data_IF_541296055553
#
_entry.id   IF_541296055553
#
_cell.length_a   1.000
_cell.length_b   1.000
_cell.length_c   1.000
_cell.angle_alpha   90.00
_cell.angle_beta   90.00
_cell.angle_gamma   90.00
#
_symmetry.space_group_name_H-M   'P 1'
#
loop_
_entity.id
_entity.type
_entity.pdbx_description
1 polymer ?
#
# COMPACT_ATOMS: atom_id res chain seq x y z
N UNK A 1 12.18 -2.10 15.67
CA UNK A 1 13.26 -3.07 15.15
C UNK A 1 14.43 -2.37 15.16
N UNK A 2 14.76 -0.95 14.51
CA UNK A 2 15.94 -0.57 13.59
C UNK A 2 16.21 -0.23 15.60
N UNK A 3 15.70 0.66 16.63
CA UNK A 3 16.46 0.66 17.93
C UNK A 3 16.58 -0.49 18.86
N UNK A 4 16.24 -1.88 18.73
CA UNK A 4 16.02 -2.89 19.38
C UNK A 4 17.63 -3.44 18.49
N UNK A 5 18.25 -3.13 17.22
CA UNK A 5 19.48 -3.29 16.90
C UNK A 5 20.77 -2.57 17.25
N UNK A 6 20.02 -1.50 18.36
CA UNK A 6 20.92 0.12 18.48
C UNK A 6 21.31 0.72 17.30
N UNK A 7 20.55 0.78 15.64
CA UNK A 7 20.08 1.48 15.07
C UNK A 7 19.81 3.11 15.27
N UNK A 8 20.40 4.05 15.04
CA UNK A 8 19.79 5.53 14.55
C UNK A 8 19.56 5.23 13.00
N UNK A 9 18.61 5.16 12.56
CA UNK A 9 18.50 6.13 10.96
C UNK A 9 17.06 6.76 10.65
N UNK A 10 17.15 7.60 10.63
CA UNK A 10 16.25 8.90 10.56
C UNK A 10 15.63 9.33 9.01
N UNK A 11 15.94 8.50 7.84
CA UNK A 11 15.46 8.74 6.80
C UNK A 11 14.68 7.77 6.28
N UNK A 12 13.19 8.33 5.93
CA UNK A 12 12.73 7.48 4.52
C UNK A 12 12.33 7.55 3.52
N UNK A 13 12.47 6.58 2.51
CA UNK A 13 12.50 7.54 0.79
C UNK A 13 11.14 6.59 0.91
N UNK A 14 10.65 7.80 -0.11
CA UNK A 14 9.19 7.81 -0.70
C UNK A 14 8.87 8.16 -2.12
N UNK A 15 8.47 7.18 -2.83
CA UNK A 15 8.32 7.81 -4.71
C UNK A 15 7.82 9.49 -4.43
N UNK A 16 7.68 10.21 -5.17
CA UNK A 16 6.94 11.31 -5.33
C UNK A 16 5.60 11.07 -5.40
N UNK A 17 4.62 9.85 -6.04
CA UNK A 17 3.51 9.76 -6.67
C UNK A 17 2.99 9.07 -5.24
N UNK A 18 3.59 8.79 -4.55
CA UNK A 18 2.93 8.50 -3.02
C UNK A 18 1.61 8.92 -2.76
N UNK A 19 0.65 7.81 -2.12
CA UNK A 19 -0.19 9.54 -1.62
C UNK A 19 0.35 10.15 -0.56
N UNK A 20 -0.69 10.94 0.06
CA UNK A 20 0.12 12.00 1.00
C UNK A 20 0.19 11.54 2.31
N UNK A 21 -0.61 10.32 2.24
CA UNK A 21 -0.36 9.63 3.77
C UNK A 21 0.86 9.37 3.98
N UNK A 22 1.50 9.09 3.17
CA UNK A 22 2.87 7.92 3.44
C UNK A 22 4.03 9.06 4.02
N UNK A 23 4.39 10.37 2.96
CA UNK A 23 5.51 11.25 3.66
C UNK A 23 4.94 11.69 5.10
N UNK A 24 3.29 12.34 4.96
CA UNK A 24 3.08 12.78 6.57
C UNK A 24 3.38 11.93 7.76
N UNK A 25 2.60 10.42 7.36
CA UNK A 25 2.69 9.72 8.38
C UNK A 25 4.49 9.54 8.71
N UNK A 26 5.04 9.40 8.11
CA UNK A 26 7.14 8.81 8.05
C UNK A 26 7.64 10.49 9.09
N UNK A 27 6.89 11.23 8.84
CA UNK A 27 6.81 12.66 9.16
C UNK A 27 6.52 12.53 10.79
N UNK A 28 5.23 12.45 10.85
CA UNK A 28 4.50 12.21 12.13
C UNK A 28 5.76 11.45 13.02
N UNK A 29 5.99 10.56 12.90
CA UNK A 29 6.87 9.20 13.47
C UNK A 29 8.30 9.70 13.80
N UNK A 30 8.91 11.17 13.00
CA UNK A 30 9.96 11.69 13.20
C UNK A 30 11.33 11.71 12.33
N UNK A 31 10.75 10.57 11.19
CA UNK A 31 11.31 10.88 9.80
C UNK A 31 11.47 12.23 9.18
N UNK A 32 12.75 12.18 8.70
CA UNK A 32 13.05 13.11 7.50
C UNK A 32 12.99 12.14 5.93
N UNK A 33 11.51 12.71 5.38
CA UNK A 33 11.01 12.14 3.99
C UNK A 33 11.83 12.34 3.07
N UNK A 34 12.21 11.70 2.16
CA UNK A 34 13.28 12.36 0.93
C UNK A 34 12.79 11.36 -0.53
N UNK A 35 12.14 11.69 -1.01
CA UNK A 35 11.79 11.35 -2.46
C UNK A 35 12.49 10.63 -3.40
N UNK A 36 12.17 9.98 -3.98
CA UNK A 36 12.52 9.23 -5.09
C UNK A 36 11.76 9.05 -6.41
N UNK A 37 12.63 9.79 -7.35
CA UNK A 37 11.86 10.39 -8.72
C UNK A 37 11.02 9.17 -9.53
N UNK A 38 10.35 9.34 -10.59
CA UNK A 38 10.05 8.20 -11.31
C UNK A 38 10.66 8.66 -12.58
N UNK A 39 10.37 7.14 -13.11
CA UNK A 39 11.44 7.07 -14.30
C UNK A 39 10.08 7.52 -15.89
N UNK A 40 10.48 7.43 -16.57
CA UNK A 40 9.79 7.79 -18.24
C UNK A 40 8.70 7.13 -17.98
N UNK A 41 8.62 5.93 -17.47
CA UNK A 41 7.27 5.40 -17.25
C UNK A 41 6.27 4.97 -16.15
N UNK A 42 6.64 6.23 -15.38
CA UNK A 42 5.77 6.34 -14.29
C UNK A 42 5.97 5.76 -13.18
N UNK A 43 7.21 4.60 -13.07
CA UNK A 43 7.35 3.77 -11.96
C UNK A 43 8.48 4.92 -11.00
N UNK A 44 8.80 3.68 -10.32
CA UNK A 44 10.26 4.60 -9.52
C UNK A 44 11.31 4.23 -9.89
N UNK A 45 12.18 5.32 -9.71
CA UNK A 45 13.53 5.41 -10.86
C UNK A 45 14.94 4.28 -9.79
N UNK A 46 15.21 3.18 -10.23
CA UNK A 46 15.97 2.16 -9.41
C UNK A 46 17.35 3.05 -9.09
N UNK A 47 17.77 3.56 -10.24
CA UNK A 47 18.92 4.77 -10.42
C UNK A 47 18.82 5.27 -9.12
N UNK A 48 18.18 6.27 -9.74
CA UNK A 48 18.06 7.11 -8.29
C UNK A 48 17.26 7.03 -6.54
N UNK A 49 16.43 5.18 -6.96
CA UNK A 49 16.65 4.54 -5.21
C UNK A 49 17.84 4.31 -5.00
N UNK A 50 18.98 4.05 -5.48
CA UNK A 50 20.10 2.90 -5.41
C UNK A 50 21.10 4.43 -4.67
N UNK A 51 21.03 5.47 -5.62
CA UNK A 51 21.73 6.21 -4.95
C UNK A 51 21.41 7.05 -3.55
N UNK A 52 20.22 6.73 -3.17
CA UNK A 52 19.67 7.48 -2.01
C UNK A 52 19.81 6.46 -1.02
N UNK A 53 20.16 5.46 -1.22
CA UNK A 53 20.11 4.49 -0.04
C UNK A 53 21.40 4.42 0.62
N UNK A 54 21.48 4.30 1.97
CA UNK A 54 22.31 4.34 2.62
C UNK A 54 22.11 3.78 4.59
N UNK A 55 23.09 4.05 5.16
CA UNK A 55 22.93 3.67 6.47
C UNK A 55 22.44 4.21 7.11
N UNK A 56 21.65 5.45 6.85
CA UNK A 56 20.75 6.32 7.68
C UNK A 56 19.50 5.93 6.89
N UNK A 57 19.24 5.31 6.15
CA UNK A 57 17.64 4.50 5.42
C UNK A 57 17.46 4.06 6.09
N UNK A 58 15.95 4.24 7.31
CA UNK A 58 14.96 3.20 8.18
C UNK A 58 14.00 2.23 7.26
N UNK A 59 13.44 2.79 6.23
CA UNK A 59 12.48 2.52 5.27
C UNK A 59 12.37 2.87 3.89
N UNK A 60 11.55 2.10 2.76
CA UNK A 60 11.02 2.35 1.95
C UNK A 60 9.40 2.23 2.07
N UNK A 61 8.88 3.32 1.59
CA UNK A 61 6.95 3.46 1.42
C UNK A 61 6.72 3.41 0.02
N UNK A 62 6.16 2.16 -0.34
CA UNK A 62 5.55 2.02 -2.44
C UNK A 62 4.63 2.05 -2.03
N UNK A 63 3.65 1.51 -2.78
CA UNK A 63 2.22 1.96 -3.08
C UNK A 63 2.19 0.63 -4.22
N UNK A 64 2.06 -0.59 -4.79
CA UNK A 64 1.90 -1.37 -5.80
C UNK A 64 0.47 -1.87 -5.80
N UNK A 65 -0.26 -1.97 -6.55
CA UNK A 65 0.46 -0.80 -8.16
C UNK A 65 0.51 0.48 -7.34
N UNK A 66 0.96 1.37 -8.34
CA UNK A 66 1.36 2.66 -7.75
C UNK A 66 0.31 3.55 -8.21
N UNK A 67 -0.01 4.81 -7.65
CA UNK A 67 -0.76 5.92 -8.03
C UNK A 67 -0.98 6.66 -9.16
N UNK A 68 -0.25 5.89 -10.34
CA UNK A 68 -0.59 6.34 -11.58
C UNK A 68 -1.27 5.09 -12.18
N UNK A 69 -2.26 3.81 -11.50
CA UNK A 69 -2.57 2.69 -12.02
C UNK A 69 -1.58 1.60 -12.25
N UNK A 70 -0.03 1.81 -11.89
CA UNK A 70 0.89 1.05 -12.96
C UNK A 70 1.54 0.11 -11.82
N UNK A 71 1.95 -1.00 -12.24
CA UNK A 71 2.00 -2.32 -11.18
C UNK A 71 4.01 -1.67 -11.18
N UNK A 72 4.17 -2.02 -9.98
CA UNK A 72 6.07 -1.62 -9.94
C UNK A 72 6.62 -2.84 -10.43
N UNK A 73 7.48 -2.93 -11.64
CA UNK A 73 7.32 -4.30 -12.11
C UNK A 73 8.99 -4.50 -11.30
N UNK A 74 9.75 -3.91 -10.66
CA UNK A 74 11.25 -3.90 -10.06
C UNK A 74 11.11 -3.50 -8.59
N UNK A 75 9.57 -4.16 -8.43
CA UNK A 75 9.55 -4.31 -6.71
C UNK A 75 10.85 -5.35 -6.04
N UNK A 76 10.70 -6.69 -6.64
CA UNK A 76 11.72 -7.66 -6.05
C UNK A 76 13.48 -6.63 -5.68
N UNK A 77 13.66 -5.79 -7.00
CA UNK A 77 15.27 -5.56 -7.09
C UNK A 77 14.79 -3.74 -5.71
N UNK A 78 13.97 -3.45 -5.53
CA UNK A 78 13.75 -2.69 -4.46
C UNK A 78 13.32 -3.28 -3.69
N UNK A 79 13.26 -4.03 -3.19
CA UNK A 79 13.23 -5.00 -1.63
C UNK A 79 14.80 -5.46 -1.30
N UNK A 80 15.22 -6.15 -2.60
CA UNK A 80 16.64 -6.37 -2.14
C UNK A 80 17.76 -5.59 -1.91
N UNK A 81 17.21 -4.31 -2.39
CA UNK A 81 18.45 -2.58 -2.31
C UNK A 81 18.07 -2.36 -1.38
N UNK A 82 16.64 -1.97 -0.28
CA UNK A 82 16.38 -1.72 0.78
C UNK A 82 16.77 -2.80 1.79
N UNK A 83 16.46 -4.04 1.52
CA UNK A 83 16.93 -4.80 2.70
C UNK A 83 19.01 -5.33 2.98
N UNK A 84 19.35 -4.81 1.54
CA UNK A 84 20.99 -5.09 1.51
C UNK A 84 21.52 -3.63 2.05
N UNK A 85 20.56 -2.88 2.31
CA UNK A 85 20.49 -1.02 2.58
C UNK A 85 20.47 -1.41 4.49
N UNK A 86 19.81 -2.54 4.66
CA UNK A 86 19.38 -2.81 6.11
C UNK A 86 18.48 -1.77 6.97
N UNK A 87 17.26 -1.24 5.53
CA UNK A 87 15.96 -0.80 5.95
C UNK A 87 14.95 -1.86 5.77
N UNK A 88 13.82 -1.20 5.94
CA UNK A 88 12.21 -2.21 5.87
C UNK A 88 11.62 -2.05 4.59
N UNK A 89 10.55 -2.97 4.11
CA UNK A 89 10.08 -2.37 3.05
C UNK A 89 8.42 -2.35 3.86
N UNK A 90 8.12 -1.05 3.86
CA UNK A 90 6.80 -0.74 3.93
C UNK A 90 6.08 -1.05 2.63
N UNK A 91 4.92 -1.44 2.47
CA UNK A 91 3.81 -0.70 1.18
C UNK A 91 2.72 -0.59 1.70
N UNK A 92 1.88 0.85 0.97
CA UNK A 92 0.90 1.06 0.96
C UNK A 92 -0.15 0.38 0.16
N UNK A 93 -1.19 -0.75 1.40
CA UNK A 93 -1.93 -1.46 0.64
C UNK A 93 -3.21 -0.87 0.35
N UNK A 94 -3.54 0.40 0.27
CA UNK A 94 -4.43 1.19 -0.59
C UNK A 94 -4.93 0.44 -1.88
N UNK A 95 -3.96 0.04 -2.85
CA UNK A 95 -4.07 -0.37 -4.28
C UNK A 95 -4.56 -2.00 -4.10
N UNK A 96 -4.71 -2.44 -2.80
CA UNK A 96 -4.97 -3.94 -2.88
C UNK A 96 -5.76 -4.88 -3.56
N UNK A 97 -6.64 -4.27 -3.90
CA UNK A 97 -8.04 -4.49 -5.08
C UNK A 97 -7.10 -5.18 -5.89
N UNK A 98 -6.36 -4.68 -6.68
CA UNK A 98 -5.42 -5.28 -8.23
C UNK A 98 -4.88 -6.60 -7.77
N UNK A 99 -4.16 -6.72 -6.71
CA UNK A 99 -3.81 -8.11 -5.93
C UNK A 99 -4.18 -8.81 -5.45
N UNK A 100 -5.20 -8.86 -4.71
CA UNK A 100 -5.84 -9.78 -4.23
C UNK A 100 -6.64 -10.86 -4.64
N UNK A 101 -5.55 -12.36 -4.43
CA UNK A 101 -5.89 -13.83 -5.20
C UNK A 101 -4.84 -13.98 -6.19
N UNK A 102 -3.85 -12.88 -6.57
CA UNK A 102 -3.01 -12.95 -7.27
C UNK A 102 -1.78 -12.84 -6.95
N UNK A 103 -1.24 -12.01 -5.85
CA UNK A 103 -0.31 -11.64 -5.17
C UNK A 103 -0.32 -11.72 -4.26
N UNK A 104 0.64 -12.84 -3.56
CA UNK A 104 1.39 -12.83 -1.70
C UNK A 104 1.83 -11.05 -1.43
N UNK A 105 1.77 -10.15 -0.90
CA UNK A 105 2.98 -8.91 -0.64
C UNK A 105 4.10 -9.34 -0.09
N UNK A 106 3.79 -10.59 0.81
CA UNK A 106 5.07 -11.52 1.61
C UNK A 106 5.99 -11.61 0.69
N UNK A 107 5.53 -11.91 -0.87
CA UNK A 107 6.40 -13.00 -1.86
C UNK A 107 7.11 -11.50 -2.63
N UNK A 108 6.97 -10.49 -2.02
CA UNK A 108 7.40 -8.74 -2.81
C UNK A 108 8.51 -8.66 -2.07
N UNK A 109 9.04 -8.85 -0.83
CA UNK A 109 9.45 -9.01 -0.20
C UNK A 109 9.65 -7.97 0.77
N UNK A 110 7.91 -7.23 1.02
CA UNK A 110 7.02 -6.22 1.70
C UNK A 110 7.43 -7.06 3.60
N UNK A 111 8.13 -5.98 4.44
CA UNK A 111 7.78 -6.46 5.36
C UNK A 111 6.76 -5.63 6.65
N UNK A 112 5.86 -4.72 6.35
CA UNK A 112 4.79 -4.24 6.60
C UNK A 112 3.93 -3.41 5.50
N UNK A 113 2.60 -3.76 6.06
CA UNK A 113 1.39 -3.77 4.83
C UNK A 113 0.49 -3.01 5.55
N UNK A 114 -0.31 -1.75 5.54
CA UNK A 114 -1.67 -1.59 5.91
C UNK A 114 -2.28 -1.97 5.01
N UNK A 115 -3.83 -2.45 4.98
CA UNK A 115 -4.53 -2.69 4.09
C UNK A 115 -6.23 -1.70 4.61
N UNK A 116 -6.35 -1.21 3.60
CA UNK A 116 -7.53 -0.90 3.55
C UNK A 116 -9.34 -1.20 3.68
N UNK A 117 -9.40 -1.71 4.26
CA UNK A 117 -10.73 -2.75 4.61
C UNK A 117 -12.03 -2.10 3.89
N UNK A 118 -12.04 -0.53 3.79
CA UNK A 118 -12.87 0.12 3.30
C UNK A 118 -13.01 0.50 2.25
N UNK A 119 -11.91 -0.05 1.03
CA UNK A 119 -11.60 0.06 0.20
C UNK A 119 -11.80 -1.09 -0.52
N UNK A 120 -10.93 -2.41 -0.42
CA UNK A 120 -11.09 -3.47 -0.71
C UNK A 120 -11.83 -4.59 -0.70
N UNK A 121 -12.47 -4.27 0.59
CA UNK A 121 -13.17 -5.56 1.24
C UNK A 121 -14.65 -5.01 1.67
N UNK A 122 -15.29 -4.00 0.36
CA UNK A 122 -16.49 -3.93 0.47
C UNK A 122 -17.17 -2.86 1.91
N UNK A 123 -16.11 -2.36 2.22
CA UNK A 123 -17.27 -1.45 3.58
C UNK A 123 -17.27 -0.47 3.16
N UNK A 124 -18.40 0.18 3.65
CA UNK A 124 -19.28 1.42 3.18
C UNK A 124 -18.33 2.50 3.26
N UNK A 125 -17.84 3.44 2.10
CA UNK A 125 -17.22 5.04 2.41
C UNK A 125 -17.77 5.86 3.53
N UNK A 126 -19.22 6.04 3.37
CA UNK A 126 -20.09 6.61 4.45
C UNK A 126 -19.98 8.39 4.36
N UNK A 127 -19.21 8.46 3.53
CA UNK A 127 -19.06 9.82 3.10
C UNK A 127 -17.33 10.56 3.97
N UNK A 128 -16.81 9.65 4.41
CA UNK A 128 -15.22 10.58 5.24
C UNK A 128 -15.45 9.26 6.05
N UNK A 129 -16.23 7.97 6.69
CA UNK A 129 -15.53 6.82 7.06
C UNK A 129 -17.15 6.37 7.82
N UNK A 130 -16.96 5.03 8.62
CA UNK A 130 -15.58 4.89 8.98
C UNK A 130 -15.19 4.05 8.41
N UNK A 131 -13.62 3.67 8.66
CA UNK A 131 -12.84 3.15 8.39
C UNK A 131 -11.69 1.69 8.98
N UNK A 132 -10.98 1.04 9.04
CA UNK A 132 -10.37 0.33 9.50
C UNK A 132 -8.72 -0.38 8.70
N UNK A 133 -7.67 -0.28 8.95
CA UNK A 133 -6.45 -0.40 8.44
C UNK A 133 -6.11 -1.41 9.35
N UNK A 134 -6.04 -2.60 9.34
CA UNK A 134 -5.05 -3.88 9.44
C UNK A 134 -3.73 -3.74 9.19
N UNK A 135 -2.57 -4.02 9.81
CA UNK A 135 -1.18 -3.73 9.41
C UNK A 135 -0.87 -5.08 9.55
N UNK A 136 -0.32 -5.96 8.39
CA UNK A 136 0.30 -7.20 8.02
C UNK A 136 2.09 -6.50 8.41
N UNK A 137 2.59 -7.57 9.00
CA UNK A 137 4.09 -7.79 9.35
C UNK A 137 4.43 -8.59 8.96
N UNK A 138 5.95 -9.08 8.58
CA UNK A 138 6.87 -10.09 8.25
C UNK A 138 7.30 -10.85 9.44
N UNK A 139 7.89 -12.16 9.44
CA UNK A 139 8.51 -12.27 10.56
C UNK A 139 9.62 -11.42 11.32
N UNK A 140 10.35 -10.55 10.42
CA UNK A 140 11.24 -9.72 10.72
C UNK A 140 10.86 -8.55 11.68
N UNK A 141 9.73 -8.14 11.27
CA UNK A 141 9.10 -6.93 12.28
C UNK A 141 7.93 -7.57 13.43
N UNK A 142 7.50 -9.00 13.15
CA UNK A 142 6.53 -9.59 13.92
C UNK A 142 6.48 -9.19 15.97
N UNK A 143 8.30 -9.20 16.13
CA UNK A 143 8.04 -9.22 17.49
C UNK A 143 8.16 -7.50 17.82
N UNK A 144 7.86 -6.83 16.96
CA UNK A 144 7.80 -5.62 17.84
C UNK A 144 6.36 -5.11 17.13
N UNK A 145 5.30 -6.07 16.29
CA UNK A 145 3.90 -5.52 15.94
C UNK A 145 3.26 -4.85 17.57
N UNK A 146 2.25 -4.06 17.46
CA UNK A 146 1.79 -3.46 18.26
C UNK A 146 0.74 -4.32 18.83
N UNK A 147 -0.14 -4.52 20.21
CA UNK A 147 -1.56 -5.13 20.21
C UNK A 147 -3.13 -4.09 20.08
N UNK A 148 -3.55 -4.94 19.99
CA UNK A 148 -4.09 -6.21 19.68
C UNK A 148 -3.14 -7.07 18.72
N UNK A 149 -2.75 -8.19 18.53
CA UNK A 149 -2.31 -8.75 16.99
C UNK A 149 -3.23 -10.04 17.45
N UNK A 150 -2.97 -10.63 15.78
CA UNK A 150 -3.64 -12.31 15.33
C UNK A 150 -2.25 -12.77 15.16
N UNK A 151 -1.94 -13.79 15.74
CA UNK A 151 -0.84 -14.84 15.24
C UNK A 151 -1.31 -16.38 15.37
N UNK A 152 -1.06 -16.66 13.73
CA UNK A 152 -0.80 -18.11 13.99
C UNK A 152 0.08 -18.83 14.44
N UNK A 153 -0.26 -20.05 15.17
CA UNK A 153 1.05 -21.10 15.23
C UNK A 153 1.06 -21.90 14.15
N UNK A 154 2.53 -22.44 14.91
CA UNK A 154 2.79 -23.49 13.67
C UNK A 154 2.04 -24.74 13.55
N UNK A 155 0.97 -24.95 14.55
CA UNK A 155 0.29 -25.91 13.88
C UNK A 155 -1.14 -25.46 13.24
N UNK A 156 -1.03 -24.14 12.64
CA UNK A 156 -1.93 -23.65 12.04
C UNK A 156 -3.20 -22.23 13.10
N UNK A 157 -3.52 -22.71 14.22
CA UNK A 157 -4.28 -22.39 14.66
C UNK A 157 -4.23 -20.67 15.18
N UNK A 158 -4.97 -19.98 15.08
CA UNK A 158 -5.37 -18.26 15.45
C UNK A 158 -5.00 -17.90 16.54
N UNK A 159 -4.18 -17.26 17.30
CA UNK A 159 -5.04 -17.07 18.67
C UNK A 159 -4.75 -15.05 18.49
N UNK A 160 -5.42 -14.70 19.66
CA UNK A 160 -5.24 -13.00 19.43
C UNK A 160 -4.22 -12.90 20.99
N UNK A 161 -3.86 -12.00 20.78
CA UNK A 161 -2.66 -11.73 21.92
C UNK A 161 -3.08 -9.96 22.38
N UNK A 162 -3.24 -9.84 23.72
CA UNK A 162 -3.92 -8.46 23.81
C UNK A 162 -3.01 -7.95 24.84
N UNK A 163 -2.22 -9.01 26.01
CA UNK A 163 -1.45 -8.49 26.88
C UNK A 163 -0.15 -8.40 26.53
N UNK A 164 1.00 -7.95 26.77
CA UNK A 164 2.25 -8.12 26.75
C UNK A 164 2.67 -9.34 27.46
N UNK A 165 2.38 -9.18 28.55
CA UNK A 165 2.61 -11.07 29.08
C UNK A 165 2.37 -12.18 28.34
N UNK A 166 1.36 -11.81 27.72
CA UNK A 166 0.57 -12.96 26.15
C UNK A 166 1.84 -12.70 25.40
N UNK A 167 3.13 -11.83 25.01
CA UNK A 167 3.41 -11.82 23.67
C UNK A 167 4.98 -12.64 24.56
N UNK A 168 5.80 -13.38 23.71
CA UNK A 168 6.82 -13.62 23.48
C UNK A 168 7.61 -12.98 23.45
N UNK A 169 7.51 -11.49 23.20
CA UNK A 169 8.35 -10.59 23.15
C UNK A 169 8.64 -9.25 23.97
N UNK A 170 9.70 -9.38 24.84
CA UNK A 170 10.30 -8.19 25.30
C UNK A 170 10.21 -6.90 24.13
N UNK A 171 10.05 -6.99 23.61
CA UNK A 171 9.92 -5.90 22.49
C UNK A 171 9.13 -5.00 21.55
N UNK A 172 8.07 -5.68 22.24
CA UNK A 172 6.14 -5.44 21.14
C UNK A 172 6.55 -4.36 21.59
N UNK A 173 5.89 -3.52 20.47
CA UNK A 173 5.74 -1.87 20.42
C UNK A 173 4.50 -1.35 22.06
N UNK A 174 3.63 -2.30 22.50
CA UNK A 174 2.77 -1.86 23.63
C UNK A 174 1.05 -1.70 22.77
N UNK A 175 0.35 -1.45 23.52
CA UNK A 175 -0.65 -1.29 22.92
C UNK A 175 -1.21 -0.35 22.50
N UNK A 176 -1.68 0.11 21.00
CA UNK A 176 -1.90 1.38 20.75
C UNK A 176 -3.54 2.11 20.49
N UNK A 177 -4.14 0.95 20.59
CA UNK A 177 -5.39 1.47 21.06
C UNK A 177 -6.17 0.68 22.05
N UNK A 178 -7.27 1.11 23.06
CA UNK A 178 -8.11 0.63 23.97
C UNK A 178 -9.12 -1.09 23.93
N UNK A 179 -9.29 -1.22 22.21
CA UNK A 179 -9.88 -2.17 21.96
C UNK A 179 -9.05 -2.77 20.48
N UNK A 180 -9.92 -3.10 19.87
CA UNK A 180 -9.67 -3.90 18.47
C UNK A 180 -9.97 -2.94 17.32
N UNK A 181 -9.95 -1.73 17.69
CA UNK A 181 -10.42 -0.69 16.53
C UNK A 181 -11.72 -0.77 16.28
N UNK A 182 -12.04 -0.38 14.85
CA UNK A 182 -13.33 -0.25 14.15
C UNK A 182 -13.74 -1.94 13.90
N UNK A 183 -14.10 -3.11 15.06
CA UNK A 183 -14.41 -4.41 15.06
C UNK A 183 -15.97 -4.23 13.51
N UNK A 184 -16.63 -3.65 13.61
CA UNK A 184 -17.71 -3.83 12.64
C UNK A 184 -16.90 -3.90 11.36
N UNK A 185 -15.99 -3.32 10.80
CA UNK A 185 -15.07 -3.44 9.54
C UNK A 185 -14.61 -4.40 9.68
N UNK A 186 -14.01 -5.33 10.31
CA UNK A 186 -13.60 -6.65 10.31
C UNK A 186 -14.08 -7.31 9.99
N UNK A 187 -15.86 -7.20 10.62
CA UNK A 187 -16.95 -8.21 10.99
C UNK A 187 -17.24 -8.16 9.08
N UNK A 188 -17.16 -7.13 8.32
CA UNK A 188 -17.80 -6.84 6.82
C UNK A 188 -16.70 -7.42 6.30
N UNK A 189 -15.66 -7.24 5.87
CA UNK A 189 -14.45 -7.80 5.70
C UNK A 189 -14.25 -9.08 5.23
N UNK A 190 -14.87 -9.55 6.52
CA UNK A 190 -14.83 -11.01 7.05
C UNK A 190 -15.88 -11.13 5.76
N UNK A 191 -17.32 -11.00 6.47
CA UNK A 191 -17.88 -11.64 5.32
C UNK A 191 -18.03 -11.82 4.44
N UNK A 192 -17.19 -10.29 3.74
CA UNK A 192 -17.65 -10.44 1.70
C UNK A 192 -15.89 -11.79 1.78
N UNK A 193 -14.96 -11.49 2.32
CA UNK A 193 -14.12 -12.70 1.76
C UNK A 193 -14.68 -14.08 2.10
N UNK A 194 -15.79 -14.08 2.75
CA UNK A 194 -16.52 -15.97 2.89
C UNK A 194 -17.12 -15.92 1.92
N UNK A 195 -18.18 -14.47 1.70
CA UNK A 195 -19.31 -15.11 0.47
C UNK A 195 -18.16 -15.14 -0.92
N UNK A 196 -17.12 -14.41 -1.30
CA UNK A 196 -16.56 -14.71 -2.38
C UNK A 196 -15.98 -15.67 -2.49
N UNK A 197 -14.73 -16.96 -1.36
CA UNK A 197 -14.02 -17.43 -1.77
C UNK A 197 -12.93 -16.81 -2.43
N UNK A 198 -12.20 -17.46 -2.11
CA UNK A 198 -10.52 -17.89 -2.94
C UNK A 198 -10.71 -17.58 -4.50
N UNK A 199 -11.56 -17.74 -5.34
CA UNK A 199 -11.54 -17.92 -6.63
C UNK A 199 -12.37 -16.73 -6.89
N UNK A 200 -13.88 -16.09 -6.13
CA UNK A 200 -14.08 -15.45 -6.20
C UNK A 200 -13.60 -13.86 -6.09
N UNK A 201 -12.36 -14.03 -4.76
CA UNK A 201 -11.49 -13.17 -4.33
C UNK A 201 -10.44 -12.70 -6.09
N UNK A 202 -10.11 -13.42 -6.66
CA UNK A 202 -9.34 -13.48 -7.24
C UNK A 202 -9.99 -13.06 -8.60
N UNK A 203 -11.32 -13.42 -8.94
CA UNK A 203 -12.52 -12.62 -10.07
C UNK A 203 -12.59 -10.98 -9.70
N UNK A 204 -12.50 -10.92 -8.88
CA UNK A 204 -12.76 -9.40 -8.16
C UNK A 204 -11.53 -8.71 -8.66
N UNK A 205 -10.32 -9.06 -8.24
CA UNK A 205 -9.06 -8.28 -9.04
C UNK A 205 -8.75 -8.30 -10.24
N UNK A 206 -9.22 -9.42 -10.94
CA UNK A 206 -9.36 -9.76 -12.63
C UNK A 206 -10.29 -8.53 -13.36
N UNK A 207 -11.23 -8.51 -12.52
CA UNK A 207 -12.24 -7.77 -13.34
C UNK A 207 -12.49 -6.57 -12.94
N UNK A 208 -11.68 -6.02 -11.87
CA UNK A 208 -11.40 -4.61 -11.79
C UNK A 208 -10.02 -4.44 -12.44
N UNK A 209 -9.10 -5.23 -12.91
CA UNK A 209 -8.15 -4.75 -14.00
C UNK A 209 -9.06 -4.77 -15.38
N UNK A 210 -9.61 -5.09 -15.76
CA UNK A 210 -9.98 -5.58 -16.55
C UNK A 210 -10.69 -4.49 -16.81
N UNK A 211 -11.99 -4.48 -16.80
CA UNK A 211 -12.80 -2.75 -16.24
C UNK A 211 -11.78 -1.61 -16.79
N UNK A 212 -10.89 -0.96 -15.82
CA UNK A 212 -10.15 -0.05 -16.01
C UNK A 212 -9.64 0.07 -17.26
N UNK A 213 -8.50 -1.35 -17.82
CA UNK A 213 -8.15 -1.36 -19.39
C UNK A 213 -9.54 -1.16 -20.46
N UNK A 214 -10.41 -1.60 -20.10
CA UNK A 214 -11.38 -1.74 -20.95
C UNK A 214 -11.69 -0.31 -20.93
N UNK A 215 -11.67 1.02 -20.17
CA UNK A 215 -12.40 2.01 -20.05
C UNK A 215 -11.32 2.68 -20.76
N UNK A 216 -9.82 2.85 -20.46
CA UNK A 216 -8.70 3.05 -20.85
C UNK A 216 -8.67 3.03 -22.59
N UNK A 217 -9.03 1.95 -22.84
CA UNK A 217 -9.12 1.74 -24.55
C UNK A 217 -10.02 2.59 -25.08
N UNK A 218 -11.52 2.15 -24.51
CA UNK A 218 -12.51 3.14 -24.67
C UNK A 218 -12.56 4.42 -25.25
N UNK A 219 -11.68 4.91 -24.64
CA UNK A 219 -11.04 6.29 -24.32
C UNK A 219 -10.03 7.38 -24.69
N UNK A 220 -9.59 6.27 -25.23
CA UNK A 220 -7.56 6.46 -25.71
C UNK A 220 -8.02 7.68 -26.83
N UNK A 221 -9.23 7.33 -28.01
CA UNK A 221 -9.52 8.08 -28.86
C UNK A 221 -9.74 10.14 -28.24
N UNK A 222 -10.37 10.23 -27.08
CA UNK A 222 -10.75 11.45 -26.62
C UNK A 222 -9.84 11.92 -25.64
N UNK A 223 -9.41 11.21 -24.95
CA UNK A 223 -9.01 11.47 -23.69
C UNK A 223 -7.20 10.77 -23.76
N UNK A 224 -5.98 12.08 -22.97
CA UNK A 224 -5.06 11.34 -23.02
C UNK A 224 -4.55 10.94 -21.55
N UNK A 225 -4.07 9.48 -22.19
CA UNK A 225 -3.82 8.55 -21.02
C UNK A 225 -2.21 8.90 -20.21
N UNK A 226 -2.23 9.14 -19.48
CA UNK A 226 -0.94 9.73 -18.98
C UNK A 226 0.35 8.48 -18.90
N UNK A 227 0.40 7.31 -19.32
CA UNK A 227 0.98 6.65 -19.42
C UNK A 227 0.83 5.69 -20.49
N UNK A 228 1.32 4.82 -21.76
CA UNK A 228 0.97 3.56 -22.62
C UNK A 228 1.17 2.43 -21.85
N UNK A 229 0.16 1.64 -22.49
CA UNK A 229 0.00 0.32 -22.19
C UNK A 229 -0.98 0.08 -21.14
N UNK A 230 -0.98 -1.45 -20.57
CA UNK A 230 -2.45 -1.74 -19.79
C UNK A 230 -1.72 -0.78 -18.43
N UNK A 231 -2.98 -0.65 -17.87
CA UNK A 231 -2.86 -0.32 -16.27
C UNK A 231 -3.33 -2.09 -15.49
N UNK A 232 -3.50 -1.41 -14.00
CA UNK A 232 -4.15 -2.12 -13.28
C UNK A 232 -5.26 -1.96 -13.24
N UNK A 233 -5.85 -1.69 -11.65
CA UNK A 233 -7.38 -1.53 -11.08
C UNK A 233 -7.54 0.44 -11.38
N UNK A 234 -6.99 1.02 -11.94
CA UNK A 234 -7.54 2.07 -12.54
C UNK A 234 -6.61 3.00 -13.49
N UNK A 235 -7.22 4.05 -14.05
CA UNK A 235 -6.66 4.70 -15.40
C UNK A 235 -6.61 5.62 -15.49
N UNK A 236 -5.15 6.47 -15.78
CA UNK A 236 -4.78 7.92 -15.26
C UNK A 236 -4.93 8.68 -16.99
N UNK A 237 -6.25 9.65 -16.95
CA UNK A 237 -5.72 10.70 -18.25
C UNK A 237 -5.10 12.19 -17.42
N UNK A 238 -4.57 12.46 -17.99
CA UNK A 238 -3.92 14.28 -17.71
C UNK A 238 -4.59 15.13 -18.49
N UNK A 239 -4.61 16.27 -18.34
CA UNK A 239 -5.23 17.58 -19.17
C UNK A 239 -4.58 17.36 -20.76
N UNK A 240 -3.96 17.02 -21.43
CA UNK A 240 -3.27 17.05 -22.60
C UNK A 240 -4.63 17.16 -23.61
N UNK A 241 -5.49 16.44 -23.48
CA UNK A 241 -6.69 16.37 -24.32
C UNK A 241 -7.64 17.59 -24.25
N UNK A 242 -7.36 18.70 -22.90
CA UNK A 242 -8.37 19.85 -22.72
C UNK A 242 -7.06 21.17 -23.32
N UNK A 243 -6.28 20.69 -23.82
CA UNK A 243 -5.33 21.60 -24.38
C UNK A 243 -5.91 22.62 -25.34
N UNK A 244 -5.74 24.13 -25.15
CA UNK A 244 -6.24 24.78 -26.19
C UNK A 244 -7.58 25.01 -26.18
N UNK A 245 -8.25 24.23 -25.24
CA UNK A 245 -9.88 24.15 -25.46
C UNK A 245 -10.61 25.46 -24.36
N UNK A 246 -9.53 26.01 -23.36
CA UNK A 246 -9.91 26.92 -22.65
C UNK A 246 -10.62 26.47 -21.40
N UNK A 247 -10.67 24.91 -21.33
CA UNK A 247 -11.35 24.37 -20.50
C UNK A 247 -10.42 23.85 -19.19
N UNK A 248 -10.30 23.84 -18.04
CA UNK A 248 -9.55 23.24 -16.87
C UNK A 248 -9.66 22.01 -16.82
N UNK A 249 -9.42 21.35 -16.21
CA UNK A 249 -9.12 20.08 -15.43
C UNK A 249 -10.82 19.82 -14.43
N UNK A 250 -10.56 20.72 -13.78
CA UNK A 250 -11.93 21.59 -12.60
C UNK A 250 -13.08 21.71 -13.60
N UNK A 251 -13.26 22.44 -14.40
CA UNK A 251 -14.31 22.36 -15.30
C UNK A 251 -15.04 21.30 -16.08
N UNK A 252 -13.90 20.78 -16.54
CA UNK A 252 -14.02 19.19 -17.40
C UNK A 252 -14.73 18.13 -15.67
N UNK A 253 -13.78 18.19 -14.60
CA UNK A 253 -14.67 17.37 -13.60
C UNK A 253 -15.98 17.78 -13.28
N UNK A 254 -16.40 18.87 -13.50
CA UNK A 254 -17.93 19.57 -12.73
C UNK A 254 -19.12 19.27 -13.97
N UNK A 255 -18.35 19.37 -14.90
CA UNK A 255 -19.65 19.02 -15.48
C UNK A 255 -19.72 17.82 -16.01
N UNK A 256 -19.11 16.46 -15.30
CA UNK A 256 -19.67 15.20 -15.60
C UNK A 256 -20.85 14.85 -13.82
N UNK A 257 -20.88 15.69 -13.65
CA UNK A 257 -21.92 15.65 -12.44
C UNK A 257 -23.17 16.01 -13.00
#
# INVERSE_FOLDING_TARGET
>A
ALDARGETRNRVLAPESAHGTNPATAAMCGYTVDPIPADARGRVDMAGLREKLGPDVAAIMVTNPNTCGLFETDILEMADAIHAAGGYFYCDGANFNALVGRVRPGDLGIDAMHINLHKTFSTPHGGGGPGAGPVVFSDALAAYAPLPLVQKSQSGEFSLVEQLDDTNADTAFGRMTAFHGQMGMFVRAYAYMLSHGADGLRQVAEDAVLSANYIQASLEADMSASYPGPCMHECLFDDRFLKDTGVSTLDFAKAMI
#
